data_IF_147494632760
#
_entry.id   IF_147494632760
#
_cell.length_a   1.000
_cell.length_b   1.000
_cell.length_c   1.000
_cell.angle_alpha   90.00
_cell.angle_beta   90.00
_cell.angle_gamma   90.00
#
_symmetry.space_group_name_H-M   'P 1'
#
loop_
_entity.id
_entity.type
_entity.pdbx_description
1 polymer ?
#
# COMPACT_ATOMS: atom_id res chain seq x y z
N UNK A 1 -13.50 -9.27 5.60
CA UNK A 1 -14.11 -9.69 5.62
C UNK A 1 -15.04 -10.61 4.93
N UNK A 2 -15.72 -11.45 4.90
CA UNK A 2 -16.00 -12.65 4.14
C UNK A 2 -16.75 -11.74 3.04
N UNK A 3 -16.61 -12.11 1.96
CA UNK A 3 -16.99 -12.23 0.48
C UNK A 3 -16.46 -10.27 0.01
N UNK A 4 -15.23 -9.77 0.40
CA UNK A 4 -15.66 -9.07 -0.14
C UNK A 4 -13.87 -8.99 -0.81
N UNK A 5 -14.18 -8.09 -1.78
CA UNK A 5 -12.63 -7.64 -2.59
C UNK A 5 -11.26 -7.74 -1.91
N UNK A 6 -10.40 -7.25 -2.28
CA UNK A 6 -9.34 -7.07 -1.97
C UNK A 6 -9.12 -5.68 -2.20
N UNK A 7 -9.83 -5.01 -3.36
CA UNK A 7 -9.98 -3.52 -3.51
C UNK A 7 -11.49 -3.28 -2.59
N UNK A 8 -12.32 -3.27 -1.97
CA UNK A 8 -13.32 -3.61 -1.44
C UNK A 8 -12.92 -3.22 0.33
N UNK A 9 -12.13 -4.19 0.27
CA UNK A 9 -11.28 -4.34 1.67
C UNK A 9 -10.11 -2.92 1.83
N UNK A 10 -9.70 -2.66 1.01
CA UNK A 10 -8.35 -1.35 0.52
C UNK A 10 -9.73 0.06 0.95
N UNK A 11 -10.49 -0.10 0.33
CA UNK A 11 -11.46 0.87 0.71
C UNK A 11 -12.19 1.46 1.83
N UNK A 12 -12.66 0.17 2.50
CA UNK A 12 -13.19 -0.16 3.91
C UNK A 12 -11.80 0.75 4.92
N UNK A 13 -10.74 -0.24 4.93
CA UNK A 13 -9.70 0.23 5.76
C UNK A 13 -9.26 1.43 5.68
N UNK A 14 -9.14 2.37 4.84
CA UNK A 14 -8.81 3.26 4.79
C UNK A 14 -10.41 4.24 5.32
N UNK A 15 -10.80 4.10 5.45
CA UNK A 15 -12.21 5.02 5.53
C UNK A 15 -11.74 4.37 7.20
N UNK A 16 -12.01 3.61 7.77
CA UNK A 16 -11.73 3.20 8.86
C UNK A 16 -10.82 3.60 10.15
N UNK A 17 -9.47 3.37 9.49
CA UNK A 17 -8.33 3.73 10.30
C UNK A 17 -7.68 5.02 9.75
N UNK A 18 -8.20 5.68 8.62
CA UNK A 18 -7.73 6.59 8.04
C UNK A 18 -8.11 8.10 7.89
N UNK A 19 -9.93 8.06 7.55
CA UNK A 19 -10.74 8.89 7.52
C UNK A 19 -11.14 9.59 6.36
N UNK A 20 -10.45 8.86 5.15
CA UNK A 20 -10.39 9.29 3.52
C UNK A 20 -11.30 8.28 3.13
N UNK A 21 -11.63 8.86 1.89
CA UNK A 21 -12.38 7.90 0.54
C UNK A 21 -11.50 7.83 -0.58
N UNK A 22 -11.11 6.78 -1.15
CA UNK A 22 -10.49 6.42 -2.15
C UNK A 22 -10.55 5.80 -3.08
N UNK A 23 -9.83 6.07 -4.60
CA UNK A 23 -10.21 5.11 -5.59
C UNK A 23 -8.93 4.54 -5.94
N UNK A 24 -9.35 3.19 -5.80
CA UNK A 24 -8.01 2.12 -6.34
C UNK A 24 -8.25 2.01 -7.74
N UNK A 25 -7.09 1.91 -8.18
CA UNK A 25 -6.18 1.93 -9.63
C UNK A 25 -5.74 1.00 -9.67
N UNK A 26 -4.43 0.82 -10.42
CA UNK A 26 -4.09 -0.82 -10.90
C UNK A 26 -3.69 -1.51 -9.50
N UNK A 27 -3.62 -2.83 -9.52
CA UNK A 27 -3.15 -3.56 -8.68
C UNK A 27 -1.17 -3.75 -9.36
N UNK A 28 -0.78 -3.34 -7.92
CA UNK A 28 0.98 -2.81 -8.36
C UNK A 28 1.85 -4.66 -8.35
N UNK A 29 1.25 -5.41 -6.89
CA UNK A 29 2.19 -6.43 -6.84
C UNK A 29 1.31 -7.65 -6.23
N UNK A 30 1.85 -8.87 -5.72
CA UNK A 30 1.40 -9.09 -4.71
C UNK A 30 2.61 -9.74 -4.20
N UNK A 31 2.67 -9.83 -2.60
CA UNK A 31 3.86 -10.55 -1.78
C UNK A 31 2.97 -11.74 -0.73
N UNK A 32 3.71 -12.66 -0.92
CA UNK A 32 3.33 -13.87 -0.12
C UNK A 32 4.42 -13.69 0.63
N UNK A 33 4.28 -13.84 2.35
CA UNK A 33 5.77 -14.55 3.00
C UNK A 33 5.29 -14.77 4.13
N UNK A 34 6.15 -15.50 3.97
CA UNK A 34 6.08 -17.30 4.89
C UNK A 34 6.62 -16.49 6.54
N UNK A 35 6.00 -16.04 7.93
CA UNK A 35 6.43 -16.36 9.10
C UNK A 35 6.13 -16.89 10.08
N UNK A 36 7.33 -17.44 10.65
CA UNK A 36 6.93 -18.96 12.05
C UNK A 36 5.94 -18.75 12.64
N UNK A 37 4.90 -18.15 12.43
CA UNK A 37 3.45 -18.23 13.23
C UNK A 37 2.43 -18.37 11.68
N UNK A 38 2.60 -18.15 10.21
CA UNK A 38 1.70 -18.38 9.28
C UNK A 38 2.45 -17.29 7.98
N UNK A 39 1.50 -18.09 7.18
CA UNK A 39 1.20 -17.60 5.82
C UNK A 39 0.62 -15.87 5.93
N UNK A 40 1.12 -14.95 5.50
CA UNK A 40 0.35 -13.62 5.21
C UNK A 40 0.61 -13.61 3.11
N UNK A 41 -0.55 -12.65 2.95
CA UNK A 41 -0.18 -12.35 1.34
C UNK A 41 -0.87 -10.96 1.53
N UNK A 42 -0.16 -10.14 0.81
CA UNK A 42 -0.62 -8.84 0.65
C UNK A 42 -0.58 -8.52 -0.57
N UNK A 43 -1.65 -7.40 -0.84
CA UNK A 43 -2.39 -7.06 -2.01
C UNK A 43 -1.58 -5.45 -2.17
N UNK A 44 -0.95 -5.25 -3.17
CA UNK A 44 -0.56 -3.91 -3.39
C UNK A 44 -0.95 -3.01 -4.34
N UNK A 45 -1.95 -1.70 -4.68
CA UNK A 45 -2.66 -1.50 -5.49
C UNK A 45 -2.02 0.37 -5.21
N UNK A 46 -2.00 0.80 -5.89
CA UNK A 46 -2.29 2.46 -6.24
C UNK A 46 -3.68 2.36 -6.02
N UNK A 47 -3.45 3.89 -5.25
CA UNK A 47 -4.77 5.07 -5.12
C UNK A 47 -4.85 6.08 -5.35
N UNK A 48 -5.48 6.55 -5.30
CA UNK A 48 -5.88 8.04 -4.90
C UNK A 48 -6.69 8.79 -4.38
N UNK A 49 -6.53 9.52 -2.83
CA UNK A 49 -7.75 10.14 -2.23
C UNK A 49 -8.50 11.03 -2.67
N UNK A 50 -10.09 10.64 -2.96
CA UNK A 50 -10.88 11.23 -3.17
C UNK A 50 -11.12 12.59 -2.44
N UNK A 51 -11.24 12.13 -0.99
CA UNK A 51 -11.48 13.08 0.15
C UNK A 51 -11.79 12.89 1.45
N UNK A 52 -11.90 13.79 2.34
CA UNK A 52 -11.37 13.41 3.50
C UNK A 52 -10.01 13.90 3.80
N UNK A 53 -9.72 14.15 5.51
CA UNK A 53 -8.24 14.46 6.23
C UNK A 53 -7.86 13.00 6.78
N UNK A 54 -6.79 13.03 6.37
CA UNK A 54 -6.22 11.43 7.02
C UNK A 54 -5.77 12.09 8.70
N UNK A 55 -6.64 11.39 9.11
CA UNK A 55 -6.35 11.01 10.29
C UNK A 55 -6.05 9.70 11.44
N UNK A 56 -4.94 9.70 11.88
CA UNK A 56 -4.28 8.59 12.71
C UNK A 56 -5.19 7.89 13.82
N UNK A 57 -6.06 7.05 13.17
CA UNK A 57 -6.98 6.38 14.33
C UNK A 57 -6.11 5.37 14.65
N UNK A 58 -5.74 4.17 14.42
CA UNK A 58 -4.90 2.91 15.07
C UNK A 58 -3.55 3.36 14.94
N UNK A 59 -2.64 4.13 13.88
CA UNK A 59 -1.11 4.41 13.71
C UNK A 59 -0.41 5.30 14.64
N UNK A 60 0.98 4.88 15.18
CA UNK A 60 1.18 5.92 16.03
C UNK A 60 1.87 7.18 15.06
N UNK A 61 1.84 7.00 14.12
CA UNK A 61 2.60 8.15 13.40
C UNK A 61 2.25 8.06 11.57
N UNK A 62 2.40 9.30 10.68
CA UNK A 62 1.94 8.98 9.83
C UNK A 62 2.79 10.40 9.06
N UNK A 63 3.42 9.88 7.96
CA UNK A 63 4.43 11.40 6.98
C UNK A 63 4.06 10.85 5.66
N UNK A 64 4.02 11.91 4.76
CA UNK A 64 3.97 11.69 3.56
C UNK A 64 5.56 11.87 3.44
N UNK A 65 5.69 11.12 2.25
CA UNK A 65 7.06 11.03 1.77
C UNK A 65 7.34 10.95 0.21
N UNK A 66 8.91 11.27 -0.57
CA UNK A 66 8.62 11.38 -1.31
C UNK A 66 9.12 9.76 -1.47
N UNK A 67 9.48 9.67 -3.52
CA UNK A 67 9.85 8.15 -3.67
C UNK A 67 11.56 8.24 -3.10
N UNK A 68 12.64 9.43 -3.13
CA UNK A 68 13.58 9.33 -2.84
C UNK A 68 13.91 9.20 -1.61
N UNK A 69 13.09 9.69 -0.55
CA UNK A 69 12.96 9.28 1.78
C UNK A 69 12.43 8.23 1.56
N UNK A 70 11.49 7.70 0.54
CA UNK A 70 11.62 6.33 1.19
C UNK A 70 12.83 4.98 1.82
N UNK A 71 13.52 5.34 1.10
CA UNK A 71 15.36 4.83 1.55
C UNK A 71 15.70 4.76 3.00
N UNK A 72 15.15 5.69 3.54
CA UNK A 72 15.43 6.05 4.72
C UNK A 72 14.53 5.31 5.91
N UNK A 73 13.60 4.57 5.53
CA UNK A 73 13.07 4.11 6.46
C UNK A 73 13.26 2.44 6.61
N UNK A 74 13.01 1.70 7.43
CA UNK A 74 13.27 0.43 8.02
C UNK A 74 11.53 -0.23 7.32
N UNK A 75 11.92 -0.68 6.41
CA UNK A 75 10.46 -1.83 6.41
C UNK A 75 10.52 -2.71 6.74
N UNK A 76 9.47 -3.73 6.72
CA UNK A 76 8.91 -5.14 7.29
C UNK A 76 9.38 -5.55 5.86
N UNK A 77 10.03 -7.01 5.97
CA UNK A 77 10.27 -7.70 4.58
C UNK A 77 9.74 -8.00 3.67
N UNK A 78 8.23 -7.70 3.85
CA UNK A 78 7.41 -8.32 2.99
C UNK A 78 6.72 -6.83 2.17
N UNK A 79 7.24 -5.68 3.01
CA UNK A 79 6.99 -4.23 2.08
C UNK A 79 8.52 -3.59 1.34
N UNK A 80 9.29 -3.91 1.76
CA UNK A 80 11.04 -4.35 1.20
C UNK A 80 10.73 -5.01 -0.19
N UNK A 81 10.15 -6.33 0.12
CA UNK A 81 10.09 -7.06 -1.30
C UNK A 81 9.11 -6.44 -1.99
N UNK A 82 8.21 -6.11 -1.80
CA UNK A 82 6.88 -4.96 -2.52
C UNK A 82 8.36 -3.59 -3.44
N UNK A 83 8.71 -3.18 -2.46
CA UNK A 83 9.24 -1.39 -3.51
C UNK A 83 10.88 -1.85 -3.83
N UNK A 84 11.16 -3.56 -4.05
CA UNK A 84 12.55 -3.57 -4.83
C UNK A 84 11.53 -4.50 -6.28
N UNK A 85 10.01 -4.60 -6.06
CA UNK A 85 9.35 -5.26 -7.60
C UNK A 85 8.83 -3.91 -8.50
N UNK A 86 8.70 -2.70 -7.52
CA UNK A 86 8.61 -1.65 -8.51
C UNK A 86 8.92 -0.48 -8.26
N UNK A 87 8.48 0.42 -9.34
CA UNK A 87 9.39 1.58 -9.72
C UNK A 87 8.09 2.60 -9.12
N UNK A 88 8.37 3.11 -7.74
CA UNK A 88 7.49 4.38 -7.38
C UNK A 88 7.51 5.34 -7.89
N UNK A 89 8.66 5.92 -8.54
CA UNK A 89 8.36 7.11 -9.18
C UNK A 89 7.61 6.96 -10.26
N UNK A 90 7.56 5.71 -11.33
CA UNK A 90 6.58 6.09 -12.51
C UNK A 90 5.27 5.56 -11.84
N UNK A 91 5.05 5.20 -10.66
CA UNK A 91 3.59 4.45 -9.97
C UNK A 91 3.00 6.16 -9.84
N UNK A 92 3.43 6.94 -9.06
CA UNK A 92 3.41 8.20 -8.54
C UNK A 92 2.77 9.18 -9.63
N UNK A 93 3.76 9.10 -10.90
CA UNK A 93 3.71 9.51 -11.83
C UNK A 93 2.64 9.50 -12.91
N UNK A 94 1.42 8.29 -12.31
CA UNK A 94 0.21 8.00 -12.72
C UNK A 94 0.78 6.80 -14.37
N UNK A 95 2.28 6.22 -14.47
CA UNK A 95 2.86 5.46 -14.97
C UNK A 95 3.13 3.88 -14.74
N UNK A 96 2.76 2.98 -15.55
CA UNK A 96 2.84 2.09 -15.08
C UNK A 96 4.18 1.16 -14.42
N UNK A 97 4.26 1.16 -13.33
CA UNK A 97 5.45 1.32 -12.12
C UNK A 97 5.81 -0.23 -12.01
N UNK A 98 5.67 -1.59 -13.12
CA UNK A 98 6.44 -2.78 -13.00
C UNK A 98 7.92 -2.82 -13.44
N UNK A 99 8.73 -2.93 -12.57
CA UNK A 99 10.32 -3.52 -12.46
C UNK A 99 10.03 -4.85 -12.88
N UNK A 100 10.67 -5.02 -14.18
CA UNK A 100 10.90 -6.73 -14.33
C UNK A 100 12.13 -7.28 -13.76
N UNK A 101 11.32 -7.88 -12.70
CA UNK A 101 12.66 -9.03 -12.44
C UNK A 101 14.10 -9.55 -13.68
#
# INVERSE_FOLDING_TARGET
EPHETAEECLVRECREELGISIRVKDKLTEVVYEYPGGTIRLHFFAAEILSGHIVQKEHAAMEWVTADELKHYAFCPADATMLSRIDIRNVINGKKGYVPQ
#
